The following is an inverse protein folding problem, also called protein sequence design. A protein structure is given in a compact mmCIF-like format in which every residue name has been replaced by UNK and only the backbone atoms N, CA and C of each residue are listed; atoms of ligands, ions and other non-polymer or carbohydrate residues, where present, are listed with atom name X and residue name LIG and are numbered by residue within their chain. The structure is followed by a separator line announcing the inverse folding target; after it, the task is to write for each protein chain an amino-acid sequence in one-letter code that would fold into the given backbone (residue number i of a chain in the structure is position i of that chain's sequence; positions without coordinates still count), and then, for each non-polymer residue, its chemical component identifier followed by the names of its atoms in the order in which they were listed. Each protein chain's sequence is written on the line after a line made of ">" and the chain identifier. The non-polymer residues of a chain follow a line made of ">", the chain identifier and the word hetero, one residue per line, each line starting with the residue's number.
data_IF_558223867210
#
_entry.id   IF_558223867210
#
_cell.length_a   1.000
_cell.length_b   1.000
_cell.length_c   1.000
_cell.angle_alpha   90.00
_cell.angle_beta   90.00
_cell.angle_gamma   90.00
#
_symmetry.space_group_name_H-M   'P 1'
#
loop_
_entity.id
_entity.type
_entity.pdbx_description
1 polymer ?
#
# COMPACT_ATOMS: atom_id res chain seq x y z
N UNK A 1 2.82 -15.25 16.97
CA UNK A 1 1.73 -14.50 17.62
C UNK A 1 2.29 -14.02 19.11
N UNK A 2 2.38 -12.84 19.20
CA UNK A 2 2.95 -12.32 20.02
C UNK A 2 1.74 -11.39 20.91
N UNK A 3 0.62 -12.08 22.25
CA UNK A 3 0.23 -11.19 23.01
C UNK A 3 0.90 -10.39 24.27
N UNK A 4 1.20 -9.18 23.92
CA UNK A 4 1.52 -8.46 25.17
C UNK A 4 0.33 -7.78 25.91
N UNK A 5 0.23 -8.63 26.82
CA UNK A 5 -1.24 -7.80 27.66
C UNK A 5 -0.36 -6.92 28.77
N UNK A 6 -0.66 -5.99 29.15
CA UNK A 6 -0.44 -5.25 29.85
C UNK A 6 -1.44 -4.21 30.76
N UNK A 7 -2.06 -4.20 31.35
CA UNK A 7 -3.20 -3.71 31.73
C UNK A 7 -2.44 -3.05 33.28
N UNK A 8 -1.90 -1.78 33.28
CA UNK A 8 -1.82 -1.48 34.69
C UNK A 8 -3.13 -0.27 35.15
N UNK A 9 -3.38 0.21 36.17
CA UNK A 9 -4.48 0.94 36.52
C UNK A 9 -4.32 2.07 37.02
N UNK A 10 -4.93 2.74 37.14
CA UNK A 10 -5.79 4.10 37.76
C UNK A 10 -5.28 5.05 38.37
N UNK A 11 -4.75 5.60 38.56
CA UNK A 11 -3.94 6.68 40.35
C UNK A 11 -4.50 7.89 39.34
N UNK A 12 -6.02 8.30 40.40
CA UNK A 12 -6.51 9.60 40.54
C UNK A 12 -5.62 10.34 41.74
N UNK A 13 -5.12 11.54 41.48
CA UNK A 13 -4.44 12.54 42.79
C UNK A 13 -5.04 14.02 42.55
N UNK A 14 -5.96 14.22 43.18
CA UNK A 14 -6.74 15.72 42.89
C UNK A 14 -5.42 16.81 43.97
N UNK A 15 -5.46 17.78 43.06
CA UNK A 15 -4.39 18.63 43.76
C UNK A 15 -4.54 20.46 43.50
N UNK A 16 -5.12 21.28 43.83
CA UNK A 16 -5.05 22.65 43.73
C UNK A 16 -4.63 23.43 45.02
N UNK A 17 -3.97 24.96 44.80
CA UNK A 17 -4.03 26.24 43.88
C UNK A 17 -2.87 26.49 43.78
N UNK A 18 -2.49 27.32 42.53
CA UNK A 18 -2.36 28.82 42.54
C UNK A 18 -2.11 29.77 41.36
N UNK A 19 -2.40 30.80 40.47
CA UNK A 19 -2.18 31.84 40.37
C UNK A 19 -0.73 31.67 39.08
N UNK A 20 -0.75 31.83 38.10
CA UNK A 20 -0.39 32.84 36.85
C UNK A 20 0.94 33.64 37.00
N UNK A 21 1.69 33.75 35.77
CA UNK A 21 2.23 34.35 35.35
C UNK A 21 2.57 34.36 33.60
N UNK A 22 2.60 35.42 33.28
CA UNK A 22 2.92 35.78 32.17
C UNK A 22 3.03 34.90 30.45
N UNK A 23 2.31 35.48 29.69
CA UNK A 23 2.31 34.99 28.07
C UNK A 23 3.62 35.48 27.14
N UNK A 24 3.72 34.47 26.78
CA UNK A 24 4.60 34.85 25.19
C UNK A 24 3.59 33.63 24.28
N UNK A 25 2.64 33.47 23.28
CA UNK A 25 2.55 33.30 22.35
C UNK A 25 3.21 33.29 20.91
N UNK A 26 4.16 32.31 21.52
CA UNK A 26 5.40 31.47 20.22
C UNK A 26 4.41 30.90 19.83
N UNK A 27 3.50 31.22 18.89
CA UNK A 27 2.80 30.24 17.65
C UNK A 27 3.82 30.55 16.63
N UNK A 28 5.06 29.23 16.28
CA UNK A 28 5.36 29.93 15.32
C UNK A 28 4.58 30.31 13.97
N UNK A 29 4.77 30.56 12.24
CA UNK A 29 3.63 31.37 11.74
C UNK A 29 3.45 29.88 11.03
N UNK A 30 2.42 29.32 11.31
CA UNK A 30 2.00 28.16 10.66
C UNK A 30 1.85 28.12 8.91
N UNK A 31 3.22 28.39 8.36
CA UNK A 31 3.39 28.55 6.48
C UNK A 31 2.72 27.21 6.16
N UNK A 32 1.43 27.79 5.69
CA UNK A 32 0.90 26.19 4.74
C UNK A 32 2.29 25.91 3.94
N UNK A 33 3.04 25.00 4.19
CA UNK A 33 3.69 24.08 3.44
C UNK A 33 2.73 23.81 2.35
N UNK A 34 2.55 24.67 1.07
CA UNK A 34 1.57 24.28 -0.03
C UNK A 34 3.03 23.49 -0.78
N UNK A 35 3.15 22.16 -0.36
CA UNK A 35 4.22 21.33 -1.11
C UNK A 35 3.23 21.23 -2.42
N UNK A 36 3.08 22.13 -3.83
CA UNK A 36 2.64 21.58 -4.54
C UNK A 36 3.60 20.27 -5.09
N UNK A 37 2.83 19.17 -5.17
CA UNK A 37 3.27 17.79 -4.77
C UNK A 37 3.37 17.65 -7.02
N UNK A 38 4.39 18.05 -7.60
CA UNK A 38 4.52 18.25 -8.84
C UNK A 38 4.39 16.67 -9.58
N UNK A 39 3.34 16.44 -10.24
CA UNK A 39 2.79 15.51 -10.80
C UNK A 39 3.71 14.86 -11.95
N UNK A 40 4.63 14.25 -11.55
CA UNK A 40 5.58 13.46 -12.30
C UNK A 40 4.94 12.84 -13.63
N UNK A 41 5.43 13.35 -14.72
CA UNK A 41 5.75 13.24 -15.88
C UNK A 41 5.83 11.70 -16.93
N UNK A 42 5.55 10.58 -16.17
CA UNK A 42 5.85 9.43 -16.35
C UNK A 42 5.95 9.00 -18.09
N UNK A 43 5.97 9.98 -18.84
CA UNK A 43 6.12 9.60 -20.71
C UNK A 43 7.38 10.06 -20.69
N UNK A 44 8.44 10.95 -19.66
CA UNK A 44 9.43 11.62 -19.60
C UNK A 44 10.39 11.36 -18.12
N UNK A 45 10.34 10.66 -17.59
CA UNK A 45 10.98 10.67 -16.62
C UNK A 45 12.24 10.77 -16.73
N UNK A 46 13.40 11.79 -15.89
CA UNK A 46 14.36 11.65 -16.38
C UNK A 46 15.45 11.02 -14.97
N UNK A 47 15.27 11.08 -14.22
CA UNK A 47 15.73 11.05 -12.82
C UNK A 47 15.27 9.91 -11.94
N UNK A 48 16.63 9.03 -11.27
CA UNK A 48 15.52 7.69 -10.68
C UNK A 48 14.74 7.64 -9.98
N UNK A 49 14.76 9.48 -9.04
CA UNK A 49 13.14 9.33 -8.30
C UNK A 49 11.95 9.51 -9.48
N UNK A 50 12.15 9.86 -10.14
CA UNK A 50 11.10 10.15 -11.21
C UNK A 50 10.75 8.55 -11.77
N UNK A 51 11.51 7.69 -12.19
CA UNK A 51 11.56 6.69 -12.48
C UNK A 51 10.97 5.68 -11.55
N UNK A 52 11.19 5.70 -10.14
CA UNK A 52 10.73 5.09 -8.76
C UNK A 52 9.43 5.42 -8.65
N UNK A 53 8.89 6.56 -8.80
CA UNK A 53 7.52 7.16 -8.28
C UNK A 53 6.77 6.55 -9.88
N UNK A 54 7.39 6.89 -10.97
CA UNK A 54 6.19 5.93 -11.96
C UNK A 54 5.97 4.54 -11.93
N UNK A 55 7.13 3.71 -11.75
CA UNK A 55 7.05 2.35 -11.51
C UNK A 55 6.08 2.34 -10.70
N UNK A 56 6.26 2.95 -9.20
CA UNK A 56 5.04 2.64 -8.43
C UNK A 56 3.65 3.20 -8.75
N UNK A 57 3.48 4.16 -9.19
CA UNK A 57 2.20 4.84 -9.92
C UNK A 57 1.39 3.46 -10.95
N UNK A 58 2.40 2.77 -12.07
CA UNK A 58 1.68 1.93 -12.74
C UNK A 58 1.48 0.61 -11.78
N UNK A 59 2.29 0.43 -11.00
CA UNK A 59 1.46 -0.78 -10.06
C UNK A 59 0.52 -0.22 -9.25
N UNK A 60 0.30 0.80 -8.44
CA UNK A 60 -1.33 1.41 -8.38
C UNK A 60 -2.24 1.36 -8.90
N UNK A 61 -1.99 1.67 -10.38
CA UNK A 61 -2.97 1.23 -11.41
C UNK A 61 -3.35 -0.17 -11.75
N UNK A 62 -2.56 -0.74 -11.88
CA UNK A 62 -2.38 -2.41 -12.32
C UNK A 62 -3.47 -3.05 -11.13
N UNK A 63 -3.08 -2.65 -9.46
CA UNK A 63 -4.06 -3.31 -8.33
C UNK A 63 -5.24 -2.49 -8.15
N UNK A 64 -5.58 -1.37 -8.08
CA UNK A 64 -6.65 -0.90 -8.91
C UNK A 64 -7.49 -1.67 -9.68
N UNK A 65 -6.83 -2.27 -10.81
CA UNK A 65 -7.79 -2.54 -11.89
C UNK A 65 -7.44 -4.52 -11.36
N UNK A 66 -6.47 -5.15 -10.46
CA UNK A 66 -6.82 -6.46 -10.21
C UNK A 66 -8.09 -6.56 -9.53
N UNK A 67 -8.49 -5.48 -8.29
CA UNK A 67 -9.30 -4.85 -7.13
C UNK A 67 -10.83 -4.89 -8.16
N UNK A 68 -11.05 -4.41 -9.17
CA UNK A 68 -12.15 -3.78 -9.74
C UNK A 68 -12.63 -5.29 -10.84
N UNK A 69 -11.57 -6.25 -10.82
CA UNK A 69 -11.84 -7.40 -11.23
C UNK A 69 -12.50 -8.71 -10.27
N UNK A 70 -11.36 -8.66 -9.42
CA UNK A 70 -11.73 -9.32 -7.62
C UNK A 70 -13.27 -8.82 -7.69
N UNK A 71 -13.23 -7.71 -7.49
CA UNK A 71 -15.16 -7.59 -6.98
C UNK A 71 -15.95 -7.65 -7.69
N UNK A 72 -15.58 -7.36 -8.97
CA UNK A 72 -16.52 -8.14 -10.26
C UNK A 72 -17.04 -9.65 -10.14
N UNK A 73 -15.96 -10.73 -9.81
CA UNK A 73 -16.09 -11.89 -9.85
C UNK A 73 -16.55 -12.98 -8.49
N UNK A 74 -16.28 -12.36 -7.37
CA UNK A 74 -16.40 -12.34 -5.86
C UNK A 74 -18.81 -12.54 -5.77
N UNK A 75 -19.15 -11.82 -6.33
CA UNK A 75 -20.19 -12.03 -5.94
C UNK A 75 -20.75 -12.88 -6.54
N UNK A 76 -20.49 -12.86 -7.88
CA UNK A 76 -21.42 -14.51 -9.08
C UNK A 76 -20.56 -15.74 -8.98
N UNK A 77 -19.98 -15.74 -7.39
CA UNK A 77 -19.75 -17.20 -6.95
C UNK A 77 -20.58 -18.09 -6.24
N UNK A 78 -20.84 -19.00 -6.09
CA UNK A 78 -21.37 -19.59 -4.51
C UNK A 78 -20.91 -19.45 -3.71
N UNK A 79 -21.01 -19.21 -2.55
CA UNK A 79 -20.23 -18.99 -0.98
C UNK A 79 -19.30 -19.65 -1.19
N UNK A 80 -19.25 -21.22 -1.46
CA UNK A 80 -17.85 -22.83 -0.91
C UNK A 80 -16.60 -22.04 -1.90
N UNK A 81 -17.45 -21.64 -3.57
CA UNK A 81 -16.55 -21.29 -4.29
C UNK A 81 -16.03 -19.87 -3.94
N UNK A 82 -16.28 -18.61 -3.41
CA UNK A 82 -15.85 -17.46 -2.84
C UNK A 82 -15.12 -17.60 -2.06
N UNK A 83 -15.19 -18.75 -0.56
CA UNK A 83 -14.03 -19.12 0.06
C UNK A 83 -12.81 -19.03 -0.79
N UNK A 84 -12.59 -20.26 -1.55
CA UNK A 84 -11.66 -20.80 -1.79
C UNK A 84 -10.85 -19.76 -2.66
N UNK A 85 -12.28 -18.70 -3.81
CA UNK A 85 -10.98 -17.59 -4.11
C UNK A 85 -10.42 -16.80 -3.29
N UNK A 86 -11.02 -16.28 -2.35
CA UNK A 86 -10.57 -15.48 -1.16
C UNK A 86 -9.13 -16.10 -0.92
N UNK A 87 -9.04 -17.25 -0.50
CA UNK A 87 -7.54 -18.17 0.35
C UNK A 87 -6.68 -18.06 -0.85
N UNK A 88 -6.78 -18.53 -2.15
CA UNK A 88 -6.30 -18.49 -3.33
C UNK A 88 -5.46 -16.76 -3.35
N UNK A 89 -6.48 -16.17 -3.58
CA UNK A 89 -5.77 -14.29 -3.39
C UNK A 89 -5.26 -13.97 -2.44
N UNK A 90 -5.51 -14.41 -1.26
CA UNK A 90 -4.43 -14.13 -0.32
C UNK A 90 -3.07 -15.04 -0.20
N UNK A 91 -2.98 -16.13 -0.81
CA UNK A 91 -1.87 -17.20 -0.95
C UNK A 91 -0.96 -16.46 -2.13
N UNK A 92 -1.72 -15.75 -2.95
CA UNK A 92 -1.16 -15.00 -4.21
C UNK A 92 -0.42 -13.63 -3.65
N UNK A 93 -1.23 -12.21 -3.09
CA UNK A 93 -0.70 -11.79 -2.52
C UNK A 93 0.61 -11.50 -1.97
N UNK A 94 0.88 -13.05 -0.87
CA UNK A 94 1.37 -13.48 -0.41
C UNK A 94 3.21 -13.84 -1.00
N UNK A 95 2.81 -14.77 -1.93
CA UNK A 95 3.33 -15.33 -2.99
C UNK A 95 4.50 -13.91 -3.95
N UNK A 96 3.43 -12.95 -4.01
CA UNK A 96 3.73 -11.67 -5.11
C UNK A 96 4.78 -11.06 -4.08
N UNK A 97 4.06 -10.92 -3.43
CA UNK A 97 5.36 -9.76 -2.25
C UNK A 97 6.34 -10.16 -1.98
N UNK A 98 6.57 -11.65 -2.02
CA UNK A 98 7.77 -12.12 -1.30
C UNK A 98 8.52 -12.76 -2.49
N UNK A 99 7.98 -12.99 -3.49
CA UNK A 99 8.56 -13.06 -4.89
C UNK A 99 9.45 -11.77 -5.26
N UNK A 100 8.30 -10.72 -5.05
CA UNK A 100 9.38 -8.84 -5.63
C UNK A 100 10.57 -8.68 -4.80
N UNK A 101 10.32 -9.12 -3.34
CA UNK A 101 11.24 -8.74 -2.44
C UNK A 101 12.44 -9.65 -3.21
N UNK A 102 12.39 -10.53 -3.24
CA UNK A 102 13.45 -11.53 -3.87
C UNK A 102 14.19 -11.07 -5.50
N UNK A 103 13.01 -10.46 -6.55
CA UNK A 103 13.97 -9.85 -7.77
C UNK A 103 14.72 -8.70 -7.18
N UNK A 104 13.76 -7.69 -6.13
CA UNK A 104 14.36 -6.82 -5.46
C UNK A 104 15.88 -7.07 -4.69
N UNK A 105 16.33 -8.04 -4.42
CA UNK A 105 17.52 -8.40 -3.58
C UNK A 105 18.57 -8.40 -4.50
N UNK A 106 18.37 -8.39 -5.37
CA UNK A 106 19.45 -8.40 -6.53
C UNK A 106 19.97 -7.40 -7.07
N UNK A 107 19.57 -6.00 -6.02
CA UNK A 107 19.99 -4.45 -6.60
C UNK A 107 19.93 -3.35 -5.04
N UNK A 108 20.00 -4.57 -3.91
CA UNK A 108 19.60 -4.12 -2.53
C UNK A 108 20.43 -2.96 -2.39
N UNK A 109 20.73 -1.85 -1.93
CA UNK A 109 21.47 -0.54 -1.88
C UNK A 109 21.24 0.09 -3.14
N UNK A 110 21.33 -0.15 -4.29
CA UNK A 110 20.99 0.81 -5.42
C UNK A 110 19.77 1.90 -5.63
N UNK A 111 20.04 2.56 -6.08
CA UNK A 111 18.57 3.88 -6.68
C UNK A 111 17.96 2.61 -7.76
N UNK A 112 18.01 1.84 -8.49
CA UNK A 112 17.07 1.23 -8.88
C UNK A 112 16.27 0.07 -8.27
N UNK A 113 16.51 -0.28 -7.29
CA UNK A 113 15.83 -1.16 -6.26
C UNK A 113 14.47 -0.77 -6.33
N UNK A 114 13.86 -0.13 -6.19
CA UNK A 114 12.33 0.65 -5.96
C UNK A 114 11.38 0.37 -7.34
N UNK A 115 12.23 1.10 -8.07
CA UNK A 115 11.67 0.59 -9.90
C UNK A 115 11.68 -0.52 -9.86
N UNK A 116 12.33 -2.02 -10.07
CA UNK A 116 12.91 -3.73 -9.93
C UNK A 116 11.42 -3.92 -9.23
N UNK A 117 10.93 -3.32 -8.02
CA UNK A 117 10.12 -3.91 -6.61
C UNK A 117 8.93 -3.50 -7.32
N UNK A 118 8.66 -2.34 -7.87
CA UNK A 118 7.31 -1.95 -8.28
C UNK A 118 6.70 -2.59 -9.55
N UNK A 119 7.80 -3.01 -10.44
CA UNK A 119 7.86 -3.61 -11.54
C UNK A 119 7.66 -4.99 -11.52
N UNK A 120 8.17 -5.71 -10.86
CA UNK A 120 7.70 -6.97 -10.53
C UNK A 120 6.02 -6.76 -10.22
N UNK A 121 5.86 -6.10 -8.78
CA UNK A 121 4.52 -6.08 -8.37
C UNK A 121 2.98 -6.09 -9.58
N UNK A 122 3.51 -4.78 -10.32
CA UNK A 122 2.70 -4.17 -11.87
C UNK A 122 2.67 -6.01 -12.55
N UNK A 123 3.88 -6.61 -12.65
CA UNK A 123 3.74 -7.43 -13.63
C UNK A 123 2.72 -8.82 -13.15
N UNK A 124 3.30 -9.14 -11.84
CA UNK A 124 2.17 -10.13 -11.70
C UNK A 124 0.63 -9.84 -11.31
N UNK A 125 0.71 -8.71 -10.37
CA UNK A 125 -0.54 -8.00 -10.78
C UNK A 125 -1.39 -7.97 -12.00
N UNK A 126 -0.86 -7.82 -13.24
CA UNK A 126 -1.53 -7.76 -14.44
C UNK A 126 -1.76 -8.85 -15.19
N UNK A 127 -0.99 -10.11 -14.56
CA UNK A 127 -0.68 -11.58 -14.75
C UNK A 127 -2.15 -12.04 -14.20
N UNK A 128 -2.48 -11.80 -12.44
CA UNK A 128 -3.34 -12.66 -11.82
C UNK A 128 -4.66 -11.59 -12.21
N UNK A 129 -4.40 -10.51 -12.89
CA UNK A 129 -5.90 -9.84 -13.42
C UNK A 129 -6.68 -10.53 -14.64
N UNK A 130 -5.50 -10.97 -15.81
CA UNK A 130 -6.06 -12.08 -16.39
C UNK A 130 -6.57 -13.41 -15.86
N UNK A 131 -6.13 -14.13 -15.31
CA UNK A 131 -6.59 -15.08 -14.30
C UNK A 131 -8.03 -14.71 -14.16
N UNK A 132 -8.27 -13.38 -13.35
CA UNK A 132 -9.86 -12.80 -12.71
C UNK A 132 -10.58 -12.61 -13.98
N UNK A 133 -10.02 -12.69 -15.08
CA UNK A 133 -11.10 -11.96 -16.16
C UNK A 133 -11.24 -13.62 -16.93
N UNK A 134 -10.33 -14.00 -16.72
CA UNK A 134 -10.99 -15.72 -17.41
C UNK A 134 -12.12 -16.37 -16.60
N UNK A 135 -12.13 -16.47 -15.08
CA UNK A 135 -12.90 -16.97 -14.28
C UNK A 135 -14.25 -16.17 -14.49
N UNK A 136 -14.73 -14.80 -15.18
CA UNK A 136 -15.67 -13.97 -15.20
C UNK A 136 -16.12 -14.97 -16.21
N UNK A 137 -15.28 -15.32 -17.42
CA UNK A 137 -16.05 -15.51 -18.82
C UNK A 137 -16.72 -17.39 -18.56
N UNK A 138 -18.22 -17.03 -18.92
CA UNK A 138 -18.85 -18.59 -18.91
C UNK A 138 -18.25 -19.80 -19.41
N UNK A 139 -17.52 -20.69 -18.54
CA UNK A 139 -17.26 -21.93 -18.90
C UNK A 139 -18.01 -22.22 -20.05
N UNK A 140 -17.50 -22.26 -21.34
CA UNK A 140 -17.63 -22.93 -22.59
C UNK A 140 -17.95 -24.64 -22.21
#
# INVERSE_FOLDING_TARGET
>A
MYKSLLTFASMLILGTMSTATVTIANTPPSLPEMYLAQRVNCNNAQTQSEINQCAQLSYQNADKKLNQFYQKLLPKLPKPRQQKLITAQQAWINFRDTNCEFERSGYEGGSIAPAIYFSCLETMTNQRTKQLKEYIQPVR
#
